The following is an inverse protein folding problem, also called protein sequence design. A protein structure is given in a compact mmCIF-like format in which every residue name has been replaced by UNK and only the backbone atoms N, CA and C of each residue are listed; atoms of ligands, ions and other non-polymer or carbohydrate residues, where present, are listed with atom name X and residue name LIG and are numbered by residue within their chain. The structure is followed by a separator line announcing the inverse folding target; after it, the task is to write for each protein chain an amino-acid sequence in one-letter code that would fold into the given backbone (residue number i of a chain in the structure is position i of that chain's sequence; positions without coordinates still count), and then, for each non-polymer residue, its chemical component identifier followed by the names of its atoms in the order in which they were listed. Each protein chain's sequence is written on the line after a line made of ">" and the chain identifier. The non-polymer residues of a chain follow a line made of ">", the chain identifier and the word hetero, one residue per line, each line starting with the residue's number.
data_IF_578683484140
#
_entry.id   IF_578683484140
#
_cell.length_a   1.000
_cell.length_b   1.000
_cell.length_c   1.000
_cell.angle_alpha   90.00
_cell.angle_beta   90.00
_cell.angle_gamma   90.00
#
_symmetry.space_group_name_H-M   'P 1'
#
loop_
_entity.id
_entity.type
_entity.pdbx_description
1 polymer ?
#
# COMPACT_ATOMS: atom_id res chain seq x y z
N UNK A 1 15.93 -13.21 -28.26
CA UNK A 1 16.87 -12.15 -27.38
C UNK A 1 16.43 -11.17 -28.09
N UNK A 2 15.73 -10.74 -29.18
CA UNK A 2 14.99 -9.64 -30.27
C UNK A 2 13.96 -8.56 -29.53
N UNK A 3 13.92 -8.55 -28.30
CA UNK A 3 13.04 -7.49 -27.45
C UNK A 3 13.72 -6.86 -26.76
N UNK A 4 14.83 -7.25 -26.33
CA UNK A 4 15.53 -6.71 -25.32
C UNK A 4 15.93 -5.13 -25.27
N UNK A 5 15.83 -4.71 -26.68
CA UNK A 5 15.51 -2.90 -26.84
C UNK A 5 14.61 -2.49 -26.87
N UNK A 6 13.66 -3.19 -27.06
CA UNK A 6 11.93 -2.97 -26.62
C UNK A 6 12.11 -2.86 -24.85
N UNK A 7 12.23 -3.69 -24.24
CA UNK A 7 11.87 -4.27 -23.10
C UNK A 7 12.91 -2.82 -22.14
N UNK A 8 13.44 -2.30 -22.55
CA UNK A 8 14.75 -1.12 -22.05
C UNK A 8 13.62 -0.34 -22.34
N UNK A 9 13.39 0.22 -23.20
CA UNK A 9 12.65 1.10 -23.68
C UNK A 9 11.51 1.34 -23.52
N UNK A 10 10.49 0.14 -22.83
CA UNK A 10 8.99 0.51 -21.64
C UNK A 10 9.82 0.26 -20.44
N UNK A 11 10.66 0.05 -19.78
CA UNK A 11 11.43 0.14 -18.14
C UNK A 11 11.51 1.77 -18.01
N UNK A 12 12.33 2.15 -18.84
CA UNK A 12 13.24 3.79 -19.18
C UNK A 12 11.21 4.64 -19.11
N UNK A 13 10.55 4.65 -19.73
CA UNK A 13 9.45 4.93 -19.85
C UNK A 13 8.61 5.22 -18.73
N UNK A 14 8.15 3.50 -18.20
CA UNK A 14 7.41 3.64 -17.08
C UNK A 14 8.33 4.18 -15.82
N UNK A 15 9.35 4.38 -15.41
CA UNK A 15 10.37 4.91 -15.01
C UNK A 15 9.76 6.55 -15.02
N UNK A 16 10.25 7.27 -15.71
CA UNK A 16 9.67 8.59 -16.41
C UNK A 16 8.26 9.08 -15.94
N UNK A 17 7.30 7.82 -16.00
CA UNK A 17 5.87 8.60 -15.69
C UNK A 17 5.70 7.96 -13.91
N UNK A 18 6.63 7.05 -13.85
CA UNK A 18 6.74 7.34 -12.15
C UNK A 18 6.74 8.16 -11.75
N UNK A 19 8.22 8.82 -11.93
CA UNK A 19 8.61 9.95 -11.47
C UNK A 19 7.61 11.07 -11.56
N UNK A 20 7.13 11.46 -12.57
CA UNK A 20 6.15 12.20 -12.69
C UNK A 20 4.87 12.26 -11.71
N UNK A 21 4.64 10.98 -11.65
CA UNK A 21 3.36 10.30 -10.54
C UNK A 21 3.90 10.18 -8.82
N UNK A 22 5.30 10.50 -8.87
CA UNK A 22 5.91 10.45 -7.68
C UNK A 22 5.16 11.24 -6.33
N UNK A 23 5.43 12.33 -6.67
CA UNK A 23 4.43 13.44 -5.82
C UNK A 23 2.73 12.79 -5.27
N UNK A 24 2.26 12.78 -6.32
CA UNK A 24 0.98 12.41 -5.97
C UNK A 24 0.39 11.35 -5.37
N UNK A 25 0.87 10.34 -5.73
CA UNK A 25 1.98 8.81 -5.03
C UNK A 25 1.72 9.03 -3.67
N UNK A 26 2.88 9.91 -3.31
CA UNK A 26 3.46 10.10 -1.84
C UNK A 26 2.13 11.15 -1.10
N UNK A 27 1.20 11.44 -1.61
CA UNK A 27 0.33 12.32 -0.64
C UNK A 27 -0.35 11.31 -0.41
N UNK A 28 -0.88 10.67 -1.36
CA UNK A 28 -1.73 9.55 -1.06
C UNK A 28 -1.32 8.51 -0.04
N UNK A 29 -0.04 8.26 0.15
CA UNK A 29 0.41 7.60 1.06
C UNK A 29 0.50 8.00 2.27
N UNK A 30 0.74 9.27 2.23
CA UNK A 30 0.68 10.18 3.62
C UNK A 30 -0.66 10.34 4.18
N UNK A 31 -1.50 10.16 3.43
CA UNK A 31 -2.91 10.48 3.92
C UNK A 31 -3.68 9.31 4.59
N UNK A 32 -3.02 7.82 4.28
CA UNK A 32 -2.85 6.63 4.58
C UNK A 32 -2.04 5.74 5.41
N UNK A 33 -1.55 6.15 6.13
CA UNK A 33 -0.26 5.39 6.92
C UNK A 33 -0.01 3.88 6.71
N UNK A 34 -1.04 3.59 6.71
CA UNK A 34 -1.13 1.99 6.36
C UNK A 34 -0.88 1.57 5.31
N UNK A 35 -1.03 2.44 4.04
CA UNK A 35 -0.52 2.12 2.72
C UNK A 35 1.00 2.00 2.71
N UNK A 36 1.78 3.31 3.22
CA UNK A 36 3.11 3.23 3.74
C UNK A 36 3.85 1.90 4.18
N UNK A 37 3.30 1.16 5.25
CA UNK A 37 3.70 0.18 6.12
C UNK A 37 3.36 -1.13 5.20
N UNK A 38 2.26 -1.03 4.04
CA UNK A 38 2.27 -2.11 2.98
C UNK A 38 2.85 -2.03 1.88
N UNK A 39 3.30 -0.77 1.36
CA UNK A 39 4.56 -0.68 0.72
C UNK A 39 5.64 -1.27 0.89
N UNK A 40 5.74 -0.79 2.11
CA UNK A 40 7.29 -1.39 3.15
C UNK A 40 7.00 -2.62 2.61
N UNK A 41 6.59 -3.39 2.83
CA UNK A 41 6.23 -5.31 3.48
C UNK A 41 6.20 -5.42 1.82
N UNK A 42 5.94 -4.87 1.06
CA UNK A 42 6.14 -5.36 -0.38
C UNK A 42 7.24 -5.33 -0.83
N UNK A 43 8.18 -4.09 -0.48
CA UNK A 43 9.66 -4.23 -0.88
C UNK A 43 10.34 -5.45 0.04
N UNK A 44 10.04 -5.76 1.30
CA UNK A 44 10.84 -6.83 1.90
C UNK A 44 10.05 -8.19 1.08
N UNK A 45 9.20 -8.30 0.85
CA UNK A 45 8.51 -9.55 0.13
C UNK A 45 9.26 -9.48 -1.23
N UNK A 46 9.76 -8.97 -2.18
CA UNK A 46 9.58 -9.11 -3.67
C UNK A 46 11.06 -9.24 -3.39
N UNK A 47 11.90 -8.68 -1.95
CA UNK A 47 13.65 -8.45 -1.91
C UNK A 47 13.51 -9.86 -1.75
N UNK A 48 12.80 -10.49 -0.51
CA UNK A 48 13.31 -11.78 0.03
C UNK A 48 12.90 -12.83 -1.15
N UNK A 49 11.83 -12.81 -1.86
CA UNK A 49 11.08 -14.18 -2.96
C UNK A 49 12.61 -13.48 -4.42
N UNK A 50 13.05 -12.40 -4.05
CA UNK A 50 13.90 -12.48 -5.74
C UNK A 50 15.92 -13.27 -4.61
N UNK A 51 16.10 -12.96 -3.78
CA UNK A 51 17.06 -14.03 -2.84
C UNK A 51 16.42 -15.05 -2.78
N UNK A 52 15.84 -15.55 -2.66
CA UNK A 52 15.32 -17.02 -2.51
C UNK A 52 15.40 -17.59 -4.31
N UNK A 53 14.83 -17.01 -5.41
CA UNK A 53 14.73 -17.28 -6.85
C UNK A 53 16.52 -17.44 -7.07
N UNK A 54 17.33 -16.37 -6.64
CA UNK A 54 18.37 -16.49 -6.55
C UNK A 54 19.37 -17.91 -6.33
N UNK A 55 18.47 -18.31 -5.54
CA UNK A 55 18.97 -19.51 -4.31
C UNK A 55 18.47 -20.55 -5.18
N UNK A 56 17.84 -20.72 -6.28
CA UNK A 56 17.05 -21.34 -7.34
C UNK A 56 15.71 -22.27 -6.66
N UNK A 57 15.46 -21.48 -5.63
CA UNK A 57 13.96 -21.91 -4.85
C UNK A 57 12.97 -21.22 -5.72
N UNK A 58 11.90 -21.83 -6.52
CA UNK A 58 11.14 -21.18 -7.18
C UNK A 58 9.83 -21.18 -6.30
N UNK A 59 9.56 -19.79 -5.95
CA UNK A 59 8.37 -19.62 -5.28
C UNK A 59 7.40 -18.88 -6.76
N UNK A 60 6.22 -19.78 -6.52
CA UNK A 60 5.06 -19.32 -7.39
C UNK A 60 4.66 -18.37 -6.99
N UNK A 61 4.77 -17.37 -8.35
CA UNK A 61 4.38 -15.86 -8.51
C UNK A 61 3.04 -15.62 -8.15
N UNK A 62 2.58 -16.91 -8.25
CA UNK A 62 0.59 -16.32 -8.19
C UNK A 62 0.44 -16.25 -6.95
N UNK A 63 1.29 -16.72 -5.47
CA UNK A 63 0.84 -16.70 -4.29
C UNK A 63 1.52 -14.91 -4.11
N UNK A 64 2.56 -14.49 -4.64
CA UNK A 64 3.02 -13.31 -3.92
C UNK A 64 2.16 -12.69 -4.40
N UNK A 65 1.36 -12.51 -5.79
CA UNK A 65 0.56 -11.78 -6.11
C UNK A 65 -0.94 -11.73 -5.76
N UNK A 66 -0.94 -12.42 -5.69
CA UNK A 66 -2.09 -13.21 -4.49
C UNK A 66 -2.73 -12.30 -3.23
N UNK A 67 -1.12 -12.65 -2.51
CA UNK A 67 -1.09 -11.54 -0.98
C UNK A 67 -1.49 -10.38 -1.10
N UNK A 68 -0.78 -9.61 -2.15
CA UNK A 68 -0.22 -8.29 -2.48
C UNK A 68 -1.77 -7.68 -3.02
N UNK A 69 -2.28 -8.38 -3.70
CA UNK A 69 -3.86 -7.91 -4.11
C UNK A 69 -4.81 -8.05 -3.01
N UNK A 70 -5.02 -9.22 -2.21
CA UNK A 70 -5.53 -9.37 -1.31
C UNK A 70 -5.38 -8.54 -0.16
N UNK A 71 -4.04 -7.93 0.36
CA UNK A 71 -3.66 -7.27 1.24
C UNK A 71 -4.00 -5.67 0.90
N UNK A 72 -3.87 -5.42 -0.12
CA UNK A 72 -4.88 -4.21 -0.53
C UNK A 72 -5.91 -3.67 -0.63
N UNK A 73 -6.91 -4.72 -0.89
CA UNK A 73 -8.40 -5.03 -0.63
C UNK A 73 -8.81 -5.16 0.66
N UNK A 74 -7.92 -5.99 1.63
CA UNK A 74 -8.49 -6.01 3.06
C UNK A 74 -8.26 -4.10 3.44
N UNK A 75 -6.74 -3.61 3.02
CA UNK A 75 -6.68 -2.22 3.33
C UNK A 75 -7.71 -1.47 2.38
N UNK A 76 -7.81 -1.55 1.84
CA UNK A 76 -9.12 -0.45 0.97
C UNK A 76 -10.46 -0.45 1.76
N UNK A 77 -10.51 -2.07 2.30
CA UNK A 77 -12.26 -2.22 3.03
C UNK A 77 -12.00 -1.42 3.83
N UNK A 78 -10.57 -1.33 5.15
CA UNK A 78 -9.91 -1.11 6.23
C UNK A 78 -10.08 0.86 6.01
N UNK A 79 -9.85 1.22 5.27
CA UNK A 79 -10.03 2.81 5.01
C UNK A 79 -11.41 3.48 4.78
N UNK A 80 -11.92 2.18 4.03
CA UNK A 80 -13.49 2.69 4.25
C UNK A 80 -13.94 2.38 5.13
N UNK A 81 -14.16 1.42 5.91
CA UNK A 81 -14.87 1.52 7.56
C UNK A 81 -14.43 2.92 8.74
N UNK A 82 -13.46 3.12 8.01
CA UNK A 82 -12.43 4.17 9.42
C UNK A 82 -13.36 5.51 8.70
N UNK A 83 -14.03 5.72 7.32
CA UNK A 83 -13.73 6.68 7.22
C UNK A 83 -15.75 6.66 7.49
N UNK A 84 -16.02 5.81 7.45
CA UNK A 84 -17.78 5.40 7.64
C UNK A 84 -17.91 5.36 9.50
N UNK A 85 -17.33 4.78 9.90
CA UNK A 85 -17.04 5.32 11.57
C UNK A 85 -16.54 6.60 12.31
N UNK A 86 -16.12 7.12 11.60
CA UNK A 86 -15.48 8.64 12.05
C UNK A 86 -16.81 9.83 11.94
N UNK A 87 -18.04 9.23 10.98
CA UNK A 87 -19.10 9.99 11.08
C UNK A 87 -20.34 9.79 12.15
N UNK A 88 -19.64 8.94 13.06
CA UNK A 88 -20.63 8.15 14.34
C UNK A 88 -20.19 8.64 15.90
N UNK A 89 -18.66 9.20 15.69
CA UNK A 89 -18.48 9.78 16.92
C UNK A 89 -19.18 11.34 17.42
N UNK A 90 -20.26 11.48 17.93
CA UNK A 90 -20.69 12.68 18.47
C UNK A 90 -20.37 12.11 19.85
N UNK A 91 -19.43 13.25 20.23
CA UNK A 91 -18.76 12.99 21.43
C UNK A 91 -19.59 12.88 22.55
N UNK A 92 -19.90 11.92 23.67
CA UNK A 92 -20.49 11.67 24.52
C UNK A 92 -20.60 12.83 25.50
N UNK A 93 -21.47 13.82 25.33
CA UNK A 93 -21.46 14.74 26.06
C UNK A 93 -21.45 14.89 28.09
N UNK A 94 -20.93 14.56 28.50
CA UNK A 94 -20.37 14.18 29.74
C UNK A 94 -21.37 15.55 30.40
N UNK A 95 -22.02 15.31 30.85
CA UNK A 95 -22.58 16.43 31.32
C UNK A 95 -22.30 16.94 33.05
N UNK A 96 -21.51 17.75 33.20
CA UNK A 96 -20.98 18.21 34.13
C UNK A 96 -21.69 18.97 34.90
N UNK A 97 -23.27 18.34 35.60
CA UNK A 97 -23.96 19.01 36.65
C UNK A 97 -23.11 18.96 38.09
N UNK A 98 -22.47 19.69 38.37
CA UNK A 98 -21.60 20.00 39.73
C UNK A 98 -22.94 21.00 40.11
N UNK A 99 -23.74 20.64 40.58
CA UNK A 99 -24.94 21.42 42.15
C UNK A 99 -23.80 21.78 43.26
N UNK A 100 -23.24 23.46 43.02
CA UNK A 100 -22.37 24.04 44.26
C UNK A 100 -21.46 24.73 44.27
N UNK A 101 -21.22 25.66 42.93
CA UNK A 101 -20.80 26.67 43.14
C UNK A 101 -21.14 28.07 42.56
#
# INVERSE_FOLDING_TARGET
>A
VQNVPVMIAAIVISVFVMMLASGTISEFIDKHPSLKVLALSFLIVVGTVLVAEAFDVHVPKGYVYFAMAFSLGVEALNIRMRVLRGRKEDPVKLRKDIPGQ
#
